data_IF_562129165021
#
_entry.id   IF_562129165021
#
_cell.length_a   1.000
_cell.length_b   1.000
_cell.length_c   1.000
_cell.angle_alpha   90.00
_cell.angle_beta   90.00
_cell.angle_gamma   90.00
#
_symmetry.space_group_name_H-M   'P 1'
#
loop_
_entity.id
_entity.type
_entity.pdbx_description
1 polymer ?
#
# COMPACT_ATOMS: atom_id res chain seq x y z
N UNK A 1 3.09 -1.16 14.95
CA UNK A 1 1.59 -0.67 15.45
C UNK A 1 0.70 -1.98 15.18
N UNK A 2 0.24 -2.31 16.29
CA UNK A 2 -1.07 -3.18 16.44
C UNK A 2 -2.06 -3.08 16.61
N UNK A 3 -3.18 -2.39 16.46
CA UNK A 3 -3.84 -1.63 17.29
C UNK A 3 -5.16 -2.71 17.26
N UNK A 4 -5.32 -3.84 16.80
CA UNK A 4 -6.15 -4.83 17.19
C UNK A 4 -5.61 -5.58 18.47
N UNK A 5 -4.20 -5.64 18.81
CA UNK A 5 -4.01 -6.47 19.87
C UNK A 5 -3.91 -5.08 21.05
N UNK A 6 -4.58 -3.93 20.93
CA UNK A 6 -4.55 -3.27 21.91
C UNK A 6 -5.85 -2.59 22.22
N UNK A 7 -6.97 -3.13 20.77
CA UNK A 7 -8.54 -2.65 21.36
C UNK A 7 -8.84 -1.02 20.46
N UNK A 8 -7.67 -0.60 19.60
CA UNK A 8 -7.89 0.68 19.23
C UNK A 8 -8.24 0.83 17.77
N UNK A 9 -8.71 2.15 17.49
CA UNK A 9 -8.78 2.58 16.04
C UNK A 9 -8.01 3.75 16.30
N UNK A 10 -7.13 3.75 14.74
CA UNK A 10 -6.57 5.22 14.92
C UNK A 10 -6.78 6.15 13.32
N UNK A 11 -6.92 7.72 13.88
CA UNK A 11 -6.95 8.74 13.00
C UNK A 11 -5.45 9.40 12.89
N UNK A 12 -4.85 8.90 11.93
CA UNK A 12 -4.03 9.30 11.02
C UNK A 12 -4.18 10.52 10.45
N UNK A 13 -3.38 11.95 11.26
CA UNK A 13 -3.45 13.06 10.95
C UNK A 13 -3.04 13.68 9.90
N UNK A 14 -1.78 13.44 9.92
CA UNK A 14 -0.35 14.02 9.26
C UNK A 14 0.55 12.69 9.13
N UNK A 15 1.82 12.60 8.22
CA UNK A 15 2.58 11.16 7.91
C UNK A 15 1.58 10.25 7.30
N UNK A 16 2.62 9.14 7.15
CA UNK A 16 2.35 7.85 6.11
C UNK A 16 2.41 6.35 6.80
N UNK A 17 1.42 5.65 6.67
CA UNK A 17 1.82 4.53 6.60
C UNK A 17 1.59 3.28 6.18
N UNK A 18 2.52 2.36 6.47
CA UNK A 18 2.03 0.95 5.90
C UNK A 18 1.29 -0.27 6.49
N UNK A 19 0.41 -0.86 5.86
CA UNK A 19 -0.47 -2.27 6.21
C UNK A 19 0.43 -2.98 5.67
N UNK A 20 1.23 -4.08 6.59
CA UNK A 20 2.02 -4.89 6.48
C UNK A 20 1.16 -6.47 6.85
N UNK A 21 0.68 -7.86 6.57
CA UNK A 21 0.58 -8.55 6.10
C UNK A 21 1.42 -9.39 7.28
N UNK A 22 1.01 -9.98 8.43
CA UNK A 22 1.16 -10.84 9.51
C UNK A 22 2.27 -12.03 9.11
N UNK A 23 1.67 -12.89 8.07
CA UNK A 23 2.30 -14.38 7.71
C UNK A 23 3.87 -13.61 7.10
N UNK A 24 4.17 -12.86 6.54
CA UNK A 24 5.36 -12.39 5.24
C UNK A 24 5.66 -11.18 5.07
N UNK A 25 4.85 -10.17 6.33
CA UNK A 25 5.76 -8.50 6.26
C UNK A 25 5.87 -8.11 5.26
N UNK A 26 4.62 -8.58 4.30
CA UNK A 26 4.72 -8.20 2.85
C UNK A 26 3.96 -6.46 3.04
N UNK A 27 3.90 -5.54 2.21
CA UNK A 27 2.90 -4.43 2.28
C UNK A 27 1.98 -4.57 2.11
N UNK A 28 0.85 -4.81 2.12
CA UNK A 28 -0.72 -4.81 1.16
C UNK A 28 -0.85 -3.45 0.56
N UNK A 29 -0.85 -2.40 1.39
CA UNK A 29 -1.14 -1.05 1.37
C UNK A 29 -0.41 0.22 1.86
N UNK A 30 -0.55 1.34 1.39
CA UNK A 30 0.01 2.77 2.17
C UNK A 30 -1.26 3.57 2.15
N UNK A 31 -0.81 4.47 3.20
CA UNK A 31 -1.63 5.36 3.30
C UNK A 31 -1.11 6.97 3.82
N UNK A 32 -1.50 8.06 3.34
CA UNK A 32 -1.34 9.31 4.05
C UNK A 32 -2.33 10.03 4.81
N UNK A 33 -2.06 10.74 5.56
CA UNK A 33 -2.72 11.81 6.64
C UNK A 33 -3.09 12.56 5.96
N UNK A 34 -4.86 12.92 5.99
CA UNK A 34 -5.68 12.19 7.16
C UNK A 34 -6.26 11.00 6.51
N UNK A 35 -6.40 9.85 7.53
CA UNK A 35 -6.79 8.30 7.39
C UNK A 35 -7.15 8.18 8.63
N UNK A 36 -8.63 6.89 8.91
CA UNK A 36 -8.61 5.94 9.45
C UNK A 36 -8.12 4.70 9.34
N UNK A 37 -7.71 3.98 10.19
CA UNK A 37 -7.00 2.83 10.47
C UNK A 37 -7.44 1.97 11.51
N UNK A 38 -7.13 0.27 11.29
CA UNK A 38 -7.43 -0.13 12.21
C UNK A 38 -8.96 -0.46 12.40
N UNK A 39 -10.04 0.13 11.48
CA UNK A 39 -11.09 -0.55 11.23
C UNK A 39 -11.77 -1.81 10.50
N UNK A 40 -10.85 -2.37 9.90
CA UNK A 40 -10.63 -3.40 9.35
C UNK A 40 -10.59 -4.74 10.00
N UNK A 41 -9.93 -4.90 11.18
CA UNK A 41 -10.30 -5.78 12.35
C UNK A 41 -10.74 -5.41 13.41
N UNK A 42 -11.98 -4.66 13.46
CA UNK A 42 -13.02 -4.10 14.56
C UNK A 42 -13.33 -5.61 15.24
N UNK A 43 -13.97 -6.19 14.08
CA UNK A 43 -15.22 -7.26 14.67
C UNK A 43 -14.39 -8.88 14.07
N UNK A 44 -13.25 -8.54 13.91
CA UNK A 44 -12.37 -10.11 13.70
C UNK A 44 -11.64 -10.63 14.90
N UNK A 45 -11.52 -11.61 14.94
CA UNK A 45 -11.10 -12.18 15.98
C UNK A 45 -9.38 -12.59 16.14
N UNK A 46 -9.34 -12.63 14.52
CA UNK A 46 -7.38 -12.72 14.35
C UNK A 46 -7.12 -11.92 13.86
N UNK A 47 -5.73 -11.16 14.54
CA UNK A 47 -4.77 -10.47 14.03
C UNK A 47 -4.42 -10.39 12.63
N UNK A 48 -4.73 -10.06 11.33
CA UNK A 48 -4.29 -10.48 10.25
C UNK A 48 -3.42 -9.47 9.58
N UNK A 49 -2.99 -8.41 10.26
CA UNK A 49 -1.95 -7.34 9.83
C UNK A 49 -1.79 -6.54 10.78
N UNK A 50 -0.57 -5.52 10.74
CA UNK A 50 -0.15 -4.41 11.89
C UNK A 50 0.48 -3.22 10.50
N UNK A 51 0.60 -2.06 11.16
CA UNK A 51 0.69 -0.99 11.00
C UNK A 51 2.26 -0.63 11.38
N UNK A 52 2.68 -0.11 10.09
CA UNK A 52 3.97 1.02 10.27
C UNK A 52 3.75 1.88 9.84
N UNK A 53 4.48 2.95 10.51
CA UNK A 53 4.82 4.90 10.33
C UNK A 53 5.97 4.79 9.16
N UNK A 54 6.11 5.20 8.03
CA UNK A 54 6.83 5.32 7.23
C UNK A 54 7.31 6.88 6.81
N UNK A 55 6.74 7.37 7.95
CA UNK A 55 7.20 8.82 7.78
C UNK A 55 7.11 9.46 9.55
N UNK A 56 7.38 10.55 9.82
CA UNK A 56 7.19 11.37 11.13
C UNK A 56 5.36 11.36 10.79
N UNK A 57 5.14 11.15 11.71
CA UNK A 57 3.16 10.71 12.24
C UNK A 57 2.80 11.26 13.06
N UNK A 58 1.67 12.12 13.09
CA UNK A 58 0.98 12.56 13.86
C UNK A 58 -0.31 11.64 14.14
N UNK A 59 -1.00 10.62 15.10
CA UNK A 59 -2.01 9.85 15.43
C UNK A 59 -2.69 10.40 16.44
N UNK A 60 -4.01 9.56 16.44
CA UNK A 60 -4.62 9.55 17.66
C UNK A 60 -5.64 8.48 17.68
N UNK A 61 -5.41 7.77 19.19
CA UNK A 61 -5.80 6.63 18.98
C UNK A 61 -7.09 6.83 19.87
N UNK A 62 -8.42 5.96 19.48
CA UNK A 62 -9.76 5.74 20.16
C UNK A 62 -9.74 4.30 20.19
N UNK A 63 -10.17 3.78 22.16
CA UNK A 63 -10.30 2.54 21.87
C UNK A 63 -11.74 2.08 21.45
N UNK A 64 -11.32 0.53 20.48
CA UNK A 64 -12.73 0.59 19.76
C UNK A 64 -14.61 0.66 20.22
N UNK A 65 -14.22 -0.01 21.64
CA UNK A 65 -15.89 0.41 22.32
C UNK A 65 -16.45 2.01 21.97
N UNK A 66 -15.57 2.74 22.47
CA UNK A 66 -15.74 4.33 22.67
C UNK A 66 -16.25 4.66 20.62
N UNK A 67 -15.05 4.30 20.07
CA UNK A 67 -15.42 4.47 18.69
C UNK A 67 -16.19 3.73 18.01
N UNK A 68 -16.97 2.94 18.11
CA UNK A 68 -18.72 2.22 17.72
C UNK A 68 -19.57 2.80 18.57
N UNK A 69 -19.11 3.50 19.80
CA UNK A 69 -20.80 4.09 20.57
C UNK A 69 -20.38 5.78 19.95
N UNK A 70 -19.16 6.33 19.70
CA UNK A 70 -19.28 7.47 18.62
C UNK A 70 -20.09 7.10 17.07
N UNK A 71 -19.70 6.74 16.39
CA UNK A 71 -20.52 6.52 15.00
C UNK A 71 -22.10 6.18 15.25
N UNK A 72 -22.59 5.63 16.60
CA UNK A 72 -23.53 5.38 16.47
C UNK A 72 -24.37 6.37 16.93
N UNK A 73 -23.65 7.10 17.91
CA UNK A 73 -24.50 8.21 18.47
C UNK A 73 -24.75 9.30 17.65
N UNK A 74 -23.62 9.42 16.30
CA UNK A 74 -23.48 10.90 15.94
C UNK A 74 -23.76 10.32 14.21
N UNK A 75 -24.50 9.39 14.09
CA UNK A 75 -24.83 8.54 13.16
C UNK A 75 -23.95 8.45 11.92
N UNK A 76 -22.69 8.08 11.84
CA UNK A 76 -21.54 7.74 11.14
C UNK A 76 -21.15 6.99 10.69
N UNK A 77 -22.10 5.32 10.84
CA UNK A 77 -22.09 4.01 10.70
C UNK A 77 -21.62 4.16 8.70
N UNK A 78 -22.85 5.24 8.41
CA UNK A 78 -22.48 5.03 6.50
C UNK A 78 -21.24 5.37 6.12
N UNK A 79 -20.54 6.76 6.92
CA UNK A 79 -19.36 7.09 6.30
C UNK A 79 -17.74 5.89 7.02
N UNK A 80 -18.40 5.30 7.76
CA UNK A 80 -17.66 3.98 8.23
C UNK A 80 -17.46 3.03 7.19
N UNK A 81 -18.57 2.39 6.73
CA UNK A 81 -18.98 1.54 5.29
C UNK A 81 -18.59 2.58 4.07
N UNK A 82 -18.38 3.46 3.96
CA UNK A 82 -17.57 4.17 2.84
C UNK A 82 -15.93 3.76 3.22
N UNK A 83 -15.56 4.62 3.83
CA UNK A 83 -13.88 4.05 4.31
C UNK A 83 -13.56 2.89 4.27
N UNK A 84 -14.71 1.55 4.56
CA UNK A 84 -13.85 0.36 4.13
C UNK A 84 -14.42 -0.13 3.05
N UNK A 85 -15.10 0.04 2.13
CA UNK A 85 -15.46 0.24 0.68
C UNK A 85 -14.05 0.44 0.26
N UNK A 86 -14.31 1.51 0.20
CA UNK A 86 -12.75 2.23 0.00
C UNK A 86 -11.42 1.17 -0.05
N UNK A 87 -11.46 1.30 1.01
CA UNK A 87 -10.50 0.00 1.19
C UNK A 87 -10.70 -1.46 0.58
N UNK A 88 -11.32 -2.34 0.45
CA UNK A 88 -11.93 -3.01 -0.12
C UNK A 88 -11.64 -3.16 -1.73
N UNK A 89 -12.13 -2.18 -2.39
CA UNK A 89 -11.60 -2.00 -3.98
C UNK A 89 -10.67 -1.49 -4.34
N UNK A 90 -9.28 -1.18 -2.93
CA UNK A 90 -7.85 -1.07 -2.90
C UNK A 90 -7.45 -2.27 -3.09
N UNK A 91 -8.05 -3.56 -2.21
CA UNK A 91 -7.56 -4.85 -2.25
C UNK A 91 -7.93 -5.43 -3.42
N UNK A 92 -9.12 -5.16 -4.18
CA UNK A 92 -8.98 -6.30 -5.23
C UNK A 92 -8.07 -5.65 -6.23
N UNK A 93 -8.09 -4.59 -6.48
CA UNK A 93 -7.13 -3.75 -7.57
C UNK A 93 -5.91 -4.29 -7.18
N UNK A 94 -5.36 -4.64 -5.94
CA UNK A 94 -4.17 -5.60 -5.98
C UNK A 94 -3.90 -6.74 -6.20
N UNK A 95 -4.65 -7.54 -5.58
CA UNK A 95 -5.26 -8.65 -5.90
C UNK A 95 -5.23 -8.99 -7.83
N UNK A 96 -5.73 -8.01 -8.69
CA UNK A 96 -5.53 -7.93 -9.90
C UNK A 96 -4.60 -7.79 -10.12
N UNK A 97 -3.02 -7.21 -9.58
CA UNK A 97 -1.94 -6.71 -10.19
C UNK A 97 -1.28 -8.30 -9.89
N UNK A 98 -1.40 -9.53 -8.93
CA UNK A 98 -0.59 -10.47 -8.37
C UNK A 98 -1.56 -11.48 -9.21
N UNK A 99 -2.27 -11.60 -9.73
CA UNK A 99 -2.70 -12.35 -11.04
C UNK A 99 -1.51 -13.20 -11.82
N UNK A 100 -0.60 -11.88 -11.73
CA UNK A 100 0.80 -11.72 -12.88
C UNK A 100 1.32 -13.35 -12.45
N UNK A 101 1.52 -13.98 -13.82
CA UNK A 101 1.68 -15.51 -13.91
C UNK A 101 3.86 -15.58 -13.57
N UNK A 102 4.01 -14.62 -13.76
CA UNK A 102 6.06 -14.19 -13.29
C UNK A 102 6.47 -13.08 -12.82
N UNK A 103 7.83 -13.13 -12.63
CA UNK A 103 8.20 -11.91 -11.67
C UNK A 103 8.17 -10.98 -12.70
N UNK A 104 8.74 -11.22 -14.13
CA UNK A 104 8.52 -9.93 -15.05
C UNK A 104 7.39 -9.03 -14.94
N UNK A 105 6.25 -9.82 -15.17
CA UNK A 105 5.00 -9.11 -15.33
C UNK A 105 4.47 -8.54 -14.11
N UNK A 106 5.08 -9.45 -13.05
CA UNK A 106 4.94 -8.63 -11.36
C UNK A 106 5.57 -7.13 -11.78
N UNK A 107 7.06 -7.13 -11.87
CA UNK A 107 7.68 -5.99 -12.01
C UNK A 107 6.98 -4.87 -13.13
N UNK A 108 6.73 -5.37 -13.99
CA UNK A 108 6.09 -4.38 -14.76
C UNK A 108 4.29 -3.74 -13.93
N UNK A 109 3.33 -4.58 -13.68
CA UNK A 109 2.70 -4.21 -13.20
C UNK A 109 2.59 -2.62 -11.77
N UNK A 110 4.18 -3.10 -11.14
CA UNK A 110 4.12 -2.06 -10.15
C UNK A 110 4.73 -0.85 -10.83
N UNK A 111 5.54 -0.92 -12.14
CA UNK A 111 6.18 0.37 -12.76
C UNK A 111 4.55 1.15 -13.39
N UNK A 112 4.15 0.66 -13.97
CA UNK A 112 2.78 0.67 -14.28
C UNK A 112 1.84 1.05 -13.17
N UNK A 113 1.58 0.87 -12.03
CA UNK A 113 1.18 1.50 -10.74
C UNK A 113 1.68 2.86 -10.45
N UNK A 114 2.92 2.76 -10.40
CA UNK A 114 4.01 3.74 -9.68
C UNK A 114 3.64 4.69 -10.95
N UNK A 115 3.77 4.53 -12.30
CA UNK A 115 4.03 5.89 -13.09
C UNK A 115 2.73 6.30 -13.40
N UNK A 116 1.33 5.38 -13.09
CA UNK A 116 0.32 6.26 -13.23
C UNK A 116 -0.23 7.19 -11.92
N UNK A 117 0.74 7.10 -11.12
CA UNK A 117 0.83 7.69 -9.81
C UNK A 117 1.02 9.29 -10.36
N UNK A 118 0.90 10.35 -9.59
CA UNK A 118 1.19 12.34 -9.53
C UNK A 118 2.85 12.11 -9.24
N UNK A 119 3.27 13.24 -9.86
CA UNK A 119 4.21 13.50 -9.87
C UNK A 119 5.14 13.44 -8.35
N UNK A 120 4.32 13.85 -7.36
CA UNK A 120 5.30 13.95 -5.30
C UNK A 120 5.17 12.25 -5.35
N UNK A 121 4.49 11.56 -5.50
CA UNK A 121 4.31 10.05 -5.24
C UNK A 121 5.86 9.53 -6.27
N UNK A 122 6.09 9.79 -7.40
CA UNK A 122 7.02 9.34 -8.39
C UNK A 122 8.01 9.65 -7.51
N UNK A 123 8.31 10.60 -7.48
CA UNK A 123 9.75 11.56 -7.17
C UNK A 123 10.14 11.56 -5.70
N UNK A 124 9.33 10.63 -4.88
CA UNK A 124 9.33 10.11 -3.29
C UNK A 124 9.59 8.46 -3.43
N UNK A 125 9.24 7.75 -4.37
CA UNK A 125 9.01 6.50 -4.44
C UNK A 125 10.50 5.76 -5.49
N UNK A 126 11.39 5.32 -4.18
CA UNK A 126 12.39 4.00 -4.86
C UNK A 126 11.78 2.67 -5.39
N UNK A 127 11.86 2.74 -6.74
CA UNK A 127 10.89 1.66 -7.50
C UNK A 127 11.40 -0.13 -6.60
N UNK A 128 12.77 0.13 -6.37
CA UNK A 128 12.89 -0.98 -5.97
C UNK A 128 12.75 -1.36 -4.44
N UNK A 129 12.69 -0.70 -4.23
CA UNK A 129 12.10 -0.52 -2.07
C UNK A 129 10.53 -1.14 -2.38
N UNK A 130 9.81 -0.17 -2.91
CA UNK A 130 8.31 -0.42 -3.53
C UNK A 130 8.06 -1.52 -3.86
N UNK A 131 8.89 -2.51 -4.88
CA UNK A 131 8.50 -3.60 -5.69
C UNK A 131 8.59 -4.88 -4.36
N UNK A 132 10.34 -4.67 -3.87
CA UNK A 132 10.49 -5.48 -2.89
C UNK A 132 9.41 -5.56 -1.47
N UNK A 133 9.06 -4.61 -0.99
CA UNK A 133 8.25 -4.07 0.22
C UNK A 133 7.05 -5.09 -0.17
N UNK A 134 6.70 -5.14 -1.40
CA UNK A 134 5.09 -5.81 -1.54
C UNK A 134 5.07 -7.02 -2.44
N UNK A 135 6.39 -7.64 -2.87
CA UNK A 135 6.17 -9.06 -3.23
C UNK A 135 7.42 -9.65 -2.90
N UNK A 136 7.33 -10.97 -2.95
CA UNK A 136 8.10 -12.27 -2.71
C UNK A 136 9.22 -12.20 -3.98
N UNK A 137 9.88 -11.17 -4.37
CA UNK A 137 10.81 -11.06 -5.91
C UNK A 137 12.57 -10.98 -4.57
N UNK A 138 12.75 -11.61 -5.06
CA UNK A 138 14.70 -11.52 -4.65
C UNK A 138 14.92 -10.02 -5.41
N UNK A 139 16.39 -9.88 -4.80
CA UNK A 139 16.93 -8.89 -5.15
C UNK A 139 17.35 -8.69 -6.51
N UNK A 140 17.98 -9.81 -6.34
CA UNK A 140 18.77 -10.20 -7.87
C UNK A 140 17.61 -10.47 -8.96
N UNK A 141 17.18 -11.18 -8.95
CA UNK A 141 15.86 -11.21 -9.94
C UNK A 141 15.29 -9.68 -10.36
N UNK A 142 15.16 -8.92 -9.04
CA UNK A 142 14.33 -7.94 -9.54
C UNK A 142 15.16 -6.84 -10.34
N UNK A 143 16.60 -6.65 -9.55
CA UNK A 143 17.39 -5.69 -10.43
C UNK A 143 17.80 -6.20 -12.40
N UNK A 144 17.51 -7.64 -12.35
CA UNK A 144 17.90 -8.36 -13.66
C UNK A 144 17.03 -7.63 -14.50
N UNK A 145 15.89 -7.86 -14.06
CA UNK A 145 14.61 -7.03 -14.91
C UNK A 145 14.74 -5.75 -15.16
N UNK A 146 15.15 -4.99 -14.63
CA UNK A 146 15.35 -3.36 -14.24
C UNK A 146 15.69 -3.00 -14.82
N UNK A 147 17.91 -3.76 -15.11
CA UNK A 147 18.33 -3.90 -16.26
C UNK A 147 18.21 -3.76 -17.84
N UNK A 148 17.24 -4.92 -17.80
CA UNK A 148 17.11 -5.51 -19.47
C UNK A 148 15.84 -4.28 -19.65
N UNK A 149 14.66 -3.91 -19.04
CA UNK A 149 14.12 -3.12 -19.31
C UNK A 149 14.87 -1.36 -19.44
N UNK A 150 15.76 -1.29 -19.05
CA UNK A 150 16.79 -0.40 -19.26
C UNK A 150 17.16 -0.50 -20.26
N UNK A 151 17.95 -1.51 -20.49
CA UNK A 151 18.16 -1.78 -21.94
C UNK A 151 17.62 -1.64 -23.09
N UNK A 152 16.68 -2.35 -23.36
CA UNK A 152 15.51 -2.36 -24.04
C UNK A 152 14.74 -0.66 -24.13
N UNK A 153 15.44 -0.03 -23.43
CA UNK A 153 14.91 1.07 -23.72
C UNK A 153 13.27 1.67 -23.22
N UNK A 154 12.83 0.89 -22.29
CA UNK A 154 11.35 1.31 -21.81
C UNK A 154 11.11 1.74 -20.95
N UNK A 155 11.85 1.88 -19.87
CA UNK A 155 12.54 3.04 -18.73
C UNK A 155 13.40 3.64 -18.51
N UNK A 156 13.52 4.19 -18.01
CA UNK A 156 14.59 5.22 -17.09
C UNK A 156 14.37 5.29 -15.72
N UNK A 157 15.36 5.41 -14.67
CA UNK A 157 15.56 5.24 -13.48
C UNK A 157 16.39 6.47 -13.41
N UNK A 158 16.30 7.49 -12.41
CA UNK A 158 16.94 8.05 -11.77
C UNK A 158 17.24 8.07 -10.06
N UNK A 159 18.64 7.54 -9.55
CA UNK A 159 18.66 7.23 -7.85
C UNK A 159 17.35 6.16 -7.87
N UNK A 160 17.05 5.23 -8.82
CA UNK A 160 15.89 4.72 -8.19
C UNK A 160 14.67 4.74 -8.25
N UNK A 161 14.59 5.97 -9.11
CA UNK A 161 13.27 6.80 -9.01
C UNK A 161 12.61 6.59 -10.77
N UNK A 162 11.35 6.10 -10.79
CA UNK A 162 10.85 6.14 -12.36
C UNK A 162 10.48 7.44 -13.07
N UNK A 163 11.90 7.94 -14.31
CA UNK A 163 11.62 9.26 -14.76
C UNK A 163 10.99 9.05 -15.75
N UNK A 164 11.03 8.14 -16.82
CA UNK A 164 10.60 7.28 -17.79
C UNK A 164 9.81 6.11 -18.38
N UNK A 165 8.43 6.25 -18.65
CA UNK A 165 8.12 4.53 -18.76
C UNK A 165 7.56 4.71 -19.94
N UNK A 166 7.55 3.47 -20.99
CA UNK A 166 6.98 3.58 -22.68
C UNK A 166 6.10 2.59 -22.26
N UNK A 167 5.11 3.11 -22.17
CA UNK A 167 3.90 2.15 -21.82
C UNK A 167 3.26 0.90 -23.12
N UNK A 168 3.43 1.60 -24.17
CA UNK A 168 2.73 1.04 -25.29
C UNK A 168 3.69 0.16 -26.01
N UNK A 169 5.23 -0.02 -25.65
CA UNK A 169 5.92 -0.90 -26.00
C UNK A 169 5.91 -2.66 -25.61
N UNK A 170 5.10 -2.41 -24.09
CA UNK A 170 4.84 -3.41 -23.67
C UNK A 170 3.62 -4.64 -23.96
N UNK A 171 2.41 -3.88 -25.05
CA UNK A 171 1.59 -4.52 -25.33
C UNK A 171 2.10 -5.31 -26.60
N UNK A 172 2.95 -5.74 -26.74
CA UNK A 172 3.48 -6.50 -28.12
C UNK A 172 4.23 -7.59 -28.20
#
# INVERSE_FOLDING_TARGET
MNFKLKNEVAFLKTGSLSILRNDNQLVTFSLNGPAIVGMAQLFHQECTHFFRCDSESEMFLLDQNVFCDLLTAKNLWFHAFNILNHHMEIYFQREKRLIQKNIKGIVVEHLIYIWNQGANFREKTSVYTFILARNQVSRSSLHKIMAQLTEEGLIKLDHGKLICFRYDALDH
#
